data_IF_157496527890
#
_entry.id   IF_157496527890
#
_cell.length_a   1.000
_cell.length_b   1.000
_cell.length_c   1.000
_cell.angle_alpha   90.00
_cell.angle_beta   90.00
_cell.angle_gamma   90.00
#
_symmetry.space_group_name_H-M   'P 1'
#
loop_
_entity.id
_entity.type
_entity.pdbx_description
1 polymer ?
#
# COMPACT_ATOMS: atom_id res chain seq x y z
N UNK A 1 -44.59 -39.00 -41.46
CA UNK A 1 -45.55 -38.25 -40.50
C UNK A 1 -44.98 -37.97 -39.38
N UNK A 2 -45.21 -36.75 -39.29
CA UNK A 2 -45.81 -35.78 -39.36
C UNK A 2 -44.83 -34.29 -38.65
N UNK A 3 -44.83 -33.36 -39.17
CA UNK A 3 -44.78 -31.89 -38.85
C UNK A 3 -45.83 -31.18 -38.10
N UNK A 4 -45.04 -30.49 -37.08
CA UNK A 4 -45.94 -29.69 -36.25
C UNK A 4 -45.16 -28.18 -36.03
N UNK A 5 -45.31 -27.19 -36.81
CA UNK A 5 -44.85 -26.00 -36.70
C UNK A 5 -45.86 -25.29 -35.95
N UNK A 6 -45.44 -24.30 -35.17
CA UNK A 6 -46.19 -23.06 -34.60
C UNK A 6 -45.18 -21.97 -35.04
N UNK A 7 -45.56 -20.74 -35.22
CA UNK A 7 -45.39 -20.01 -35.80
C UNK A 7 -45.78 -18.86 -34.62
N UNK A 8 -44.59 -17.86 -34.11
CA UNK A 8 -44.71 -16.62 -33.60
C UNK A 8 -45.50 -15.93 -32.82
N UNK A 9 -45.39 -14.99 -32.09
CA UNK A 9 -44.36 -13.53 -32.21
C UNK A 9 -43.44 -12.98 -31.01
N UNK A 10 -42.04 -12.70 -31.67
CA UNK A 10 -41.47 -11.20 -30.73
C UNK A 10 -40.98 -11.94 -29.09
N UNK A 11 -39.92 -12.38 -28.84
CA UNK A 11 -39.19 -12.11 -28.06
C UNK A 11 -38.07 -11.50 -27.57
N UNK A 12 -37.69 -10.41 -27.28
CA UNK A 12 -36.43 -9.46 -27.44
C UNK A 12 -35.41 -10.52 -26.76
N UNK A 13 -34.43 -10.57 -28.16
CA UNK A 13 -32.68 -11.69 -27.49
C UNK A 13 -32.57 -10.42 -26.27
N UNK A 14 -32.18 -10.58 -25.19
CA UNK A 14 -31.17 -9.97 -24.67
C UNK A 14 -29.66 -10.96 -24.72
N UNK A 15 -28.97 -10.43 -25.20
CA UNK A 15 -27.79 -10.88 -25.52
C UNK A 15 -26.51 -10.32 -24.31
N UNK A 16 -26.68 -12.04 -23.51
CA UNK A 16 -25.68 -12.14 -22.78
C UNK A 16 -24.28 -11.26 -22.31
N UNK A 17 -24.46 -10.67 -21.05
CA UNK A 17 -23.20 -9.39 -21.21
C UNK A 17 -21.99 -10.12 -21.54
N UNK A 18 -22.10 -11.97 -20.88
CA UNK A 18 -20.96 -13.00 -21.45
C UNK A 18 -20.75 -13.19 -22.54
N UNK A 19 -21.78 -12.93 -23.21
CA UNK A 19 -21.86 -13.15 -25.10
C UNK A 19 -21.21 -12.02 -25.56
N UNK A 20 -21.00 -10.73 -24.93
CA UNK A 20 -20.88 -9.73 -25.18
C UNK A 20 -19.16 -9.52 -24.72
N UNK A 21 -19.03 -10.14 -23.47
CA UNK A 21 -17.75 -9.97 -23.03
C UNK A 21 -16.56 -11.56 -23.65
N UNK A 22 -16.68 -12.26 -24.06
CA UNK A 22 -16.50 -12.85 -24.81
C UNK A 22 -15.62 -12.83 -26.29
N UNK A 23 -16.94 -12.06 -26.85
CA UNK A 23 -16.35 -11.37 -28.21
C UNK A 23 -15.55 -10.41 -28.36
N UNK A 24 -15.11 -9.71 -27.19
CA UNK A 24 -13.95 -8.82 -27.09
C UNK A 24 -12.73 -9.35 -26.34
N UNK A 25 -12.67 -10.04 -26.12
CA UNK A 25 -11.01 -10.88 -25.71
C UNK A 25 -10.66 -11.92 -26.84
N UNK A 26 -11.46 -11.81 -27.86
CA UNK A 26 -10.87 -12.57 -29.24
C UNK A 26 -10.01 -11.40 -30.46
N UNK A 27 -10.64 -10.04 -30.19
CA UNK A 27 -10.13 -8.98 -31.41
C UNK A 27 -8.69 -8.77 -31.46
N UNK A 28 -8.11 -9.27 -30.13
CA UNK A 28 -6.56 -8.35 -30.13
C UNK A 28 -5.93 -9.33 -29.55
N UNK A 29 -4.60 -9.48 -30.56
CA UNK A 29 -3.40 -10.21 -30.38
C UNK A 29 -2.88 -10.18 -29.16
N UNK A 30 -2.63 -11.06 -28.13
CA UNK A 30 -1.15 -11.05 -27.08
C UNK A 30 -0.04 -10.36 -27.13
N UNK A 31 0.39 -9.48 -28.44
CA UNK A 31 1.06 -8.80 -28.19
C UNK A 31 0.93 -7.08 -28.19
N UNK A 32 0.01 -7.39 -28.28
CA UNK A 32 -0.08 -5.33 -27.32
C UNK A 32 -0.70 -5.37 -26.08
N UNK A 33 -0.56 -6.25 -25.10
CA UNK A 33 -0.75 -5.85 -23.89
C UNK A 33 0.77 -5.07 -23.40
N UNK A 34 1.72 -5.30 -24.00
CA UNK A 34 2.90 -4.18 -23.13
C UNK A 34 3.18 -2.89 -23.36
N UNK A 35 2.09 -2.46 -24.26
CA UNK A 35 2.50 -0.87 -24.41
C UNK A 35 1.06 -0.32 -23.40
N UNK A 36 0.10 -1.51 -23.19
CA UNK A 36 -0.78 -0.46 -22.23
C UNK A 36 -0.59 0.09 -20.93
N UNK A 37 0.45 -0.93 -20.46
CA UNK A 37 1.06 -1.06 -19.35
C UNK A 37 2.29 0.85 -18.93
N UNK A 38 2.31 1.56 -19.65
CA UNK A 38 2.81 2.23 -19.76
C UNK A 38 2.34 4.21 -19.96
N UNK A 39 2.89 4.74 -19.04
CA UNK A 39 2.06 6.05 -19.36
C UNK A 39 3.35 7.58 -19.02
N UNK A 40 2.93 8.36 -19.83
CA UNK A 40 3.76 9.82 -19.34
C UNK A 40 2.97 10.58 -18.28
N UNK A 41 4.07 11.20 -17.68
CA UNK A 41 3.46 12.04 -16.63
C UNK A 41 4.60 13.49 -16.54
N UNK A 42 4.50 14.49 -16.48
CA UNK A 42 4.88 15.77 -16.43
C UNK A 42 5.63 16.29 -14.99
N UNK A 43 6.78 16.17 -14.72
CA UNK A 43 7.10 16.71 -13.60
C UNK A 43 8.19 17.75 -13.61
N UNK A 44 7.93 18.89 -12.43
CA UNK A 44 8.58 20.25 -12.62
C UNK A 44 9.57 20.06 -11.53
N UNK A 45 10.79 20.36 -12.02
CA UNK A 45 12.17 20.01 -10.63
C UNK A 45 12.41 21.65 -10.54
N UNK A 46 12.11 22.13 -9.39
CA UNK A 46 13.30 23.52 -9.21
C UNK A 46 14.23 23.69 -8.21
N UNK A 47 15.41 24.06 -8.51
CA UNK A 47 16.57 24.05 -7.36
C UNK A 47 16.89 25.84 -7.44
N UNK A 48 18.26 25.12 -6.02
CA UNK A 48 18.64 27.00 -5.67
C UNK A 48 19.70 27.20 -6.67
N UNK A 49 20.05 28.12 -7.00
CA UNK A 49 20.43 28.87 -7.92
C UNK A 49 22.21 28.60 -7.23
N UNK A 50 23.40 28.17 -8.54
CA UNK A 50 24.22 27.14 -8.19
C UNK A 50 24.30 25.72 -7.75
N UNK A 51 22.97 25.16 -7.31
CA UNK A 51 22.68 23.99 -7.09
C UNK A 51 22.52 22.81 -8.52
N UNK A 52 22.93 21.57 -8.38
CA UNK A 52 22.70 21.05 -9.12
C UNK A 52 21.73 19.89 -9.08
N UNK A 53 20.48 19.91 -10.62
CA UNK A 53 19.15 18.97 -9.94
C UNK A 53 19.64 17.80 -9.04
N UNK A 54 20.55 16.82 -9.19
CA UNK A 54 20.70 15.81 -8.60
C UNK A 54 20.41 14.68 -9.26
N UNK A 55 20.29 14.80 -10.44
CA UNK A 55 19.70 13.62 -11.70
C UNK A 55 20.67 12.90 -12.35
N UNK A 56 21.20 11.82 -12.92
CA UNK A 56 21.45 11.47 -13.42
C UNK A 56 20.93 10.13 -14.17
N UNK A 57 21.70 10.66 -15.63
CA UNK A 57 20.74 9.67 -16.80
C UNK A 57 21.15 9.05 -17.36
N UNK A 58 21.70 7.95 -18.11
CA UNK A 58 21.92 7.19 -19.18
C UNK A 58 21.08 7.23 -20.47
N UNK A 59 21.60 6.05 -21.44
CA UNK A 59 21.28 6.18 -22.77
C UNK A 59 21.46 7.41 -23.80
N UNK A 60 20.90 6.95 -24.84
CA UNK A 60 21.08 8.55 -25.87
C UNK A 60 21.31 7.63 -27.01
N UNK A 61 21.17 8.15 -28.35
CA UNK A 61 21.44 7.41 -29.53
C UNK A 61 22.71 6.96 -29.46
N UNK A 62 23.74 7.32 -29.13
CA UNK A 62 25.07 7.30 -28.90
C UNK A 62 25.68 6.24 -27.78
N UNK A 63 24.42 5.92 -27.16
CA UNK A 63 25.20 4.83 -25.97
C UNK A 63 23.71 3.83 -26.22
N UNK A 64 23.97 2.59 -25.20
CA UNK A 64 22.77 1.85 -24.85
C UNK A 64 21.41 1.94 -24.61
N UNK A 65 20.51 2.46 -25.27
CA UNK A 65 19.07 2.32 -25.05
C UNK A 65 18.75 3.80 -24.87
N UNK A 66 17.47 3.94 -25.06
CA UNK A 66 16.72 5.28 -24.42
C UNK A 66 17.22 6.18 -23.39
N UNK A 67 16.45 7.17 -23.49
CA UNK A 67 17.40 7.90 -22.02
C UNK A 67 16.83 7.57 -20.75
N UNK A 68 17.19 7.72 -20.21
CA UNK A 68 16.19 6.95 -18.71
C UNK A 68 17.24 7.22 -17.64
N UNK A 69 16.30 7.74 -16.40
CA UNK A 69 17.22 7.86 -15.19
C UNK A 69 18.14 7.23 -14.49
N UNK A 70 19.29 6.53 -14.50
CA UNK A 70 19.63 6.11 -13.99
C UNK A 70 20.18 5.78 -12.49
N UNK A 71 20.42 6.90 -12.18
CA UNK A 71 20.50 7.28 -10.24
C UNK A 71 20.04 8.72 -10.04
N UNK A 72 19.67 8.94 -8.83
CA UNK A 72 19.55 10.37 -8.00
C UNK A 72 20.37 10.54 -7.22
N UNK A 73 21.16 11.41 -7.17
CA UNK A 73 22.29 11.89 -5.60
C UNK A 73 20.98 11.61 -4.57
N UNK A 74 21.72 11.13 -3.68
CA UNK A 74 20.89 11.23 -1.91
C UNK A 74 21.23 12.64 -1.62
N UNK A 75 19.68 13.20 -1.11
CA UNK A 75 19.47 14.07 -1.00
C UNK A 75 19.62 15.73 -2.09
N UNK A 76 19.59 14.83 -3.25
CA UNK A 76 19.62 16.08 -4.48
C UNK A 76 18.23 16.43 -4.68
N UNK A 77 18.13 17.39 -5.38
CA UNK A 77 16.37 18.36 -5.61
C UNK A 77 15.80 16.72 -6.29
N UNK A 78 16.48 16.11 -7.05
CA UNK A 78 15.37 14.74 -8.20
C UNK A 78 14.73 13.93 -7.08
N UNK A 79 16.00 13.82 -6.07
CA UNK A 79 15.32 12.31 -4.80
C UNK A 79 14.63 13.03 -3.76
N UNK A 80 14.65 14.41 -3.44
CA UNK A 80 13.86 14.90 -2.67
C UNK A 80 12.77 15.35 -3.43
N UNK A 81 12.45 15.17 -4.53
CA UNK A 81 10.97 16.28 -4.95
C UNK A 81 9.86 14.79 -4.91
N UNK A 82 10.27 13.15 -4.67
CA UNK A 82 9.37 12.46 -4.22
C UNK A 82 8.60 12.29 -6.22
N UNK A 83 9.23 13.10 -7.50
CA UNK A 83 8.35 12.84 -8.53
C UNK A 83 8.51 11.57 -9.14
N UNK A 84 9.65 11.36 -9.32
CA UNK A 84 10.35 10.56 -10.27
C UNK A 84 11.23 9.06 -9.26
N UNK A 85 11.17 8.20 -10.17
CA UNK A 85 12.09 7.20 -9.89
C UNK A 85 13.28 6.46 -10.70
N UNK A 86 14.03 5.96 -10.87
CA UNK A 86 15.51 5.16 -11.08
C UNK A 86 14.47 3.52 -12.10
N UNK A 87 14.80 4.33 -13.40
CA UNK A 87 14.14 3.24 -14.31
C UNK A 87 13.01 4.24 -14.92
N UNK A 88 12.31 5.35 -14.87
CA UNK A 88 11.91 6.47 -15.41
C UNK A 88 12.34 6.18 -16.82
N UNK A 89 11.86 6.81 -17.76
CA UNK A 89 12.37 6.80 -19.40
C UNK A 89 12.52 8.39 -19.36
N UNK A 90 13.05 9.71 -19.97
CA UNK A 90 13.04 10.74 -20.10
C UNK A 90 12.49 10.67 -21.46
N UNK A 91 11.37 11.18 -21.86
CA UNK A 91 11.07 11.18 -23.39
C UNK A 91 11.04 12.86 -23.68
N UNK A 92 10.64 13.91 -22.55
CA UNK A 92 11.25 15.56 -23.08
C UNK A 92 12.08 16.01 -21.83
N UNK A 93 12.71 16.81 -22.48
CA UNK A 93 13.81 17.88 -21.20
C UNK A 93 13.41 19.48 -22.03
N UNK A 94 12.37 20.43 -21.19
CA UNK A 94 11.85 21.34 -21.40
C UNK A 94 11.11 21.54 -22.57
N UNK A 95 10.52 20.75 -23.80
CA UNK A 95 9.69 20.70 -24.77
C UNK A 95 10.60 20.26 -25.70
N UNK A 96 11.67 19.94 -25.49
CA UNK A 96 12.54 18.99 -26.72
C UNK A 96 12.96 17.39 -26.46
N UNK A 97 12.02 16.88 -27.73
CA UNK A 97 11.77 14.96 -27.26
C UNK A 97 13.77 14.95 -27.71
N UNK A 98 13.67 13.83 -26.39
CA UNK A 98 15.10 13.04 -26.28
C UNK A 98 15.10 11.96 -27.35
N UNK A 99 14.19 11.33 -27.67
CA UNK A 99 13.80 10.10 -28.86
C UNK A 99 15.02 9.92 -29.63
N UNK A 100 16.15 10.98 -30.05
CA UNK A 100 16.80 11.15 -31.44
C UNK A 100 18.00 12.23 -30.44
N UNK A 101 18.20 12.19 -29.62
CA UNK A 101 19.56 13.05 -29.13
C UNK A 101 20.22 12.30 -28.38
N UNK A 102 21.82 12.66 -28.54
CA UNK A 102 23.13 12.21 -27.90
C UNK A 102 22.73 12.16 -26.28
N UNK A 103 23.59 11.37 -25.62
CA UNK A 103 23.30 11.33 -24.36
C UNK A 103 24.00 12.57 -23.83
N UNK A 104 25.43 13.57 -24.37
CA UNK A 104 25.47 14.75 -24.39
C UNK A 104 24.48 16.30 -24.58
N UNK A 105 24.12 15.73 -25.70
CA UNK A 105 23.04 16.96 -25.90
C UNK A 105 21.75 16.87 -25.03
N UNK A 106 21.49 15.82 -24.30
CA UNK A 106 19.81 15.82 -23.39
C UNK A 106 21.17 16.16 -21.91
N UNK A 107 22.10 16.04 -21.71
CA UNK A 107 22.94 16.44 -20.67
C UNK A 107 22.86 18.03 -20.80
N UNK A 108 23.41 18.68 -22.05
CA UNK A 108 23.18 19.71 -22.28
C UNK A 108 21.77 20.34 -22.09
N UNK A 109 20.65 19.89 -22.38
CA UNK A 109 19.57 20.33 -22.19
C UNK A 109 19.10 20.78 -21.10
N UNK A 110 19.16 19.89 -20.33
CA UNK A 110 19.45 19.71 -18.42
C UNK A 110 20.10 21.01 -17.73
N UNK A 111 21.35 21.04 -18.31
CA UNK A 111 22.18 22.12 -17.80
C UNK A 111 21.86 23.54 -18.52
N UNK A 112 21.26 23.30 -19.47
CA UNK A 112 20.48 25.01 -20.29
C UNK A 112 19.37 25.31 -19.53
N UNK A 113 18.64 24.07 -19.08
CA UNK A 113 17.58 24.99 -18.25
C UNK A 113 17.64 25.62 -16.91
N UNK A 114 18.64 26.44 -16.84
CA UNK A 114 18.88 26.94 -15.52
C UNK A 114 18.22 26.89 -13.84
N UNK A 115 17.40 27.23 -13.48
CA UNK A 115 16.99 26.79 -12.59
C UNK A 115 15.85 25.63 -11.69
N UNK A 116 14.93 25.57 -13.24
CA UNK A 116 13.42 25.40 -13.18
C UNK A 116 13.48 24.33 -14.59
N UNK A 117 13.35 23.66 -14.26
CA UNK A 117 13.63 21.77 -15.48
C UNK A 117 11.93 21.62 -15.76
N UNK A 118 11.25 21.28 -16.67
CA UNK A 118 9.83 20.44 -17.12
C UNK A 118 10.21 19.26 -17.65
N UNK A 119 10.62 18.21 -17.01
CA UNK A 119 10.90 17.06 -17.81
C UNK A 119 9.47 16.39 -18.07
N UNK A 120 8.96 15.10 -19.32
CA UNK A 120 8.31 14.06 -19.54
C UNK A 120 8.81 12.99 -19.59
N UNK A 121 8.35 12.41 -18.43
CA UNK A 121 8.71 11.04 -17.74
C UNK A 121 7.74 9.53 -18.55
N UNK A 122 8.03 8.84 -19.27
CA UNK A 122 7.28 7.17 -19.26
C UNK A 122 7.84 6.55 -18.39
N UNK A 123 6.89 6.15 -17.94
CA UNK A 123 7.14 5.31 -16.50
C UNK A 123 5.82 3.97 -16.39
N UNK A 124 5.78 2.60 -15.79
CA UNK A 124 5.07 1.68 -15.78
C UNK A 124 3.57 2.12 -15.00
N UNK A 125 2.66 1.66 -15.33
CA UNK A 125 1.42 2.31 -14.26
C UNK A 125 1.08 0.91 -13.22
N UNK A 126 0.74 1.38 -12.35
CA UNK A 126 0.62 0.20 -11.08
C UNK A 126 0.06 -0.87 -11.72
N UNK A 127 0.03 -2.52 -10.91
CA UNK A 127 -0.65 -3.08 -11.74
C UNK A 127 -2.25 -2.96 -11.55
N UNK A 128 -3.31 -3.45 -11.70
CA UNK A 128 -4.29 -3.17 -11.14
C UNK A 128 -4.84 -4.37 -10.05
N UNK A 129 -5.18 -3.99 -8.82
CA UNK A 129 -5.34 -4.64 -7.51
C UNK A 129 -6.26 -6.75 -7.63
N UNK A 130 -7.22 -6.54 -8.89
CA UNK A 130 -7.61 -7.88 -8.93
C UNK A 130 -6.95 -8.97 -9.68
N UNK A 131 -5.66 -8.83 -10.02
CA UNK A 131 -4.58 -9.93 -10.72
C UNK A 131 -3.87 -10.77 -10.07
N UNK A 132 -3.74 -10.76 -8.83
CA UNK A 132 -3.06 -11.50 -7.58
C UNK A 132 -4.25 -12.06 -7.18
N UNK A 133 -4.46 -13.59 -7.38
CA UNK A 133 -5.41 -14.36 -6.93
C UNK A 133 -5.44 -14.35 -5.33
N UNK A 134 -5.15 -14.02 -4.58
CA UNK A 134 -4.72 -13.70 -3.47
C UNK A 134 -6.06 -12.58 -3.08
N UNK A 135 -7.65 -13.03 -2.06
CA UNK A 135 -8.56 -12.76 -1.59
C UNK A 135 -8.02 -11.48 -0.39
N UNK A 136 -8.46 -9.79 -1.13
CA UNK A 136 -7.81 -8.78 0.09
C UNK A 136 -9.34 -7.99 -0.15
N UNK A 137 -9.38 -7.47 1.45
CA UNK A 137 -10.17 -6.57 1.68
C UNK A 137 -9.44 -5.27 2.08
N UNK A 138 -9.48 -4.25 1.33
CA UNK A 138 -9.40 -3.01 0.88
C UNK A 138 -9.80 -2.41 2.30
N UNK A 139 -9.23 -1.79 3.34
CA UNK A 139 -9.38 -0.70 4.20
C UNK A 139 -9.27 1.11 3.88
N UNK A 140 -9.67 1.74 4.72
CA UNK A 140 -9.47 2.93 5.05
C UNK A 140 -8.26 3.80 5.96
N UNK A 141 -7.48 4.69 6.04
CA UNK A 141 -6.74 4.85 7.22
C UNK A 141 -6.43 6.50 6.87
N UNK A 142 -6.59 7.20 8.27
CA UNK A 142 -5.87 8.56 8.00
C UNK A 142 -4.78 8.89 8.50
N UNK A 143 -3.96 9.21 7.75
CA UNK A 143 -2.16 9.47 7.97
C UNK A 143 -1.96 10.93 8.09
N UNK A 144 -1.16 11.06 9.30
CA UNK A 144 -0.60 12.71 8.70
C UNK A 144 0.61 13.03 8.69
N UNK A 145 0.96 13.69 7.76
CA UNK A 145 2.07 13.77 7.24
C UNK A 145 2.58 15.54 7.43
N UNK A 146 3.88 15.50 7.97
CA UNK A 146 4.64 17.30 7.95
C UNK A 146 5.30 17.09 6.47
N UNK A 147 4.83 17.99 5.70
CA UNK A 147 5.86 18.58 4.59
C UNK A 147 6.91 18.33 4.73
N UNK A 148 8.21 18.28 4.49
CA UNK A 148 9.60 17.83 4.37
C UNK A 148 10.20 19.00 3.25
N UNK A 149 10.56 20.23 3.34
CA UNK A 149 10.95 21.36 2.01
C UNK A 149 9.75 21.22 1.17
N UNK A 150 10.12 20.01 0.33
CA UNK A 150 9.14 19.80 -0.79
C UNK A 150 8.45 18.88 -1.09
N UNK A 151 8.27 17.80 -0.30
CA UNK A 151 7.46 17.05 -0.40
C UNK A 151 6.69 16.04 0.85
N UNK A 152 5.88 15.09 0.83
CA UNK A 152 5.64 14.01 1.51
C UNK A 152 6.38 12.77 2.11
N UNK A 153 7.47 12.30 1.01
CA UNK A 153 8.34 11.13 0.99
C UNK A 153 8.41 9.86 0.51
N UNK A 154 6.91 10.76 -0.48
CA UNK A 154 6.61 9.10 -1.22
C UNK A 154 6.19 9.64 -2.57
N UNK A 155 6.63 8.68 -3.66
CA UNK A 155 6.06 8.97 -5.24
C UNK A 155 4.69 8.11 -5.29
N UNK A 156 3.72 8.91 -6.18
CA UNK A 156 2.45 8.49 -6.41
C UNK A 156 2.74 8.16 -8.18
N UNK A 157 2.09 7.17 -8.48
CA UNK A 157 1.78 6.91 -10.11
C UNK A 157 0.22 6.51 -10.30
N UNK A 158 -0.22 6.69 -11.35
CA UNK A 158 -1.86 6.20 -11.97
C UNK A 158 -2.65 7.60 -12.11
N UNK A 159 -3.85 7.90 -11.51
CA UNK A 159 -4.62 8.56 -11.58
C UNK A 159 -5.78 8.63 -12.94
N UNK A 160 -6.66 9.66 -13.32
CA UNK A 160 -7.70 9.49 -14.57
C UNK A 160 -6.92 9.55 -15.63
N UNK A 161 -6.80 9.07 -16.95
CA UNK A 161 -6.51 9.32 -18.24
C UNK A 161 -7.82 9.16 -19.16
N UNK A 162 -7.57 9.56 -20.67
CA UNK A 162 -8.60 9.90 -21.68
C UNK A 162 -9.48 8.66 -21.65
N UNK A 163 -8.36 7.72 -21.77
CA UNK A 163 -8.69 6.00 -21.87
C UNK A 163 -9.29 5.37 -20.62
N UNK A 164 -10.40 5.78 -19.93
CA UNK A 164 -10.57 4.68 -19.29
C UNK A 164 -10.20 3.37 -18.51
N UNK A 165 -9.61 2.66 -19.62
CA UNK A 165 -9.17 1.10 -19.17
C UNK A 165 -7.57 1.44 -18.72
N UNK A 166 -6.85 2.46 -18.89
CA UNK A 166 -5.60 3.08 -18.68
C UNK A 166 -5.95 4.02 -17.19
N UNK A 167 -6.76 4.51 -16.98
CA UNK A 167 -6.52 4.60 -15.92
C UNK A 167 -6.68 3.91 -14.64
N UNK A 168 -5.85 4.32 -13.56
CA UNK A 168 -5.46 4.06 -12.73
C UNK A 168 -5.86 4.37 -10.94
N UNK A 169 -6.26 3.90 -9.38
CA UNK A 169 -5.83 4.47 -8.33
C UNK A 169 -4.77 5.43 -8.32
N UNK A 170 -4.46 6.59 -7.52
CA UNK A 170 -3.06 7.20 -7.42
C UNK A 170 -2.75 6.08 -6.03
N UNK A 171 -1.85 5.30 -7.34
CA UNK A 171 -1.17 4.36 -5.73
C UNK A 171 0.45 5.03 -5.63
N UNK A 172 0.78 4.33 -4.44
CA UNK A 172 1.99 4.43 -3.67
C UNK A 172 3.09 3.55 -4.63
N UNK A 173 3.91 4.00 -5.48
CA UNK A 173 5.15 3.11 -5.96
C UNK A 173 6.70 3.22 -5.24
N UNK A 174 6.68 4.42 -4.80
CA UNK A 174 7.62 4.08 -3.77
C UNK A 174 7.66 5.54 -2.46
N UNK A 175 8.51 4.71 -1.46
CA UNK A 175 9.13 6.06 -0.06
C UNK A 175 10.35 5.75 -0.38
N UNK A 176 10.20 7.23 0.34
CA UNK A 176 11.94 7.45 0.55
C UNK A 176 12.27 7.26 1.87
N UNK A 177 13.39 6.67 1.80
CA UNK A 177 13.89 6.18 3.51
C UNK A 177 14.32 7.80 3.96
N UNK A 178 14.13 8.05 5.16
CA UNK A 178 13.85 8.68 6.07
C UNK A 178 12.91 10.07 6.17
N UNK A 179 12.60 10.10 5.05
CA UNK A 179 11.34 11.00 4.49
C UNK A 179 10.36 11.22 5.48
N UNK A 180 9.19 12.11 5.27
CA UNK A 180 8.15 11.61 6.38
C UNK A 180 7.39 10.67 6.24
N UNK A 181 6.94 10.06 4.81
CA UNK A 181 6.20 9.21 5.03
C UNK A 181 6.80 7.53 5.54
N UNK A 182 8.48 7.59 5.47
CA UNK A 182 8.89 6.99 6.23
C UNK A 182 9.06 6.71 7.58
N UNK A 183 8.86 8.11 8.17
CA UNK A 183 9.09 7.86 9.83
C UNK A 183 7.68 8.35 10.20
N UNK A 184 6.77 7.79 9.77
CA UNK A 184 5.17 7.73 10.05
C UNK A 184 4.91 6.41 9.91
N UNK A 185 5.97 5.62 9.16
CA UNK A 185 5.76 4.30 8.53
C UNK A 185 4.55 3.45 8.59
N UNK A 186 3.86 4.23 8.34
CA UNK A 186 2.05 2.97 8.09
C UNK A 186 2.00 2.99 6.68
N UNK A 187 2.32 4.17 5.81
CA UNK A 187 2.55 4.21 4.68
C UNK A 187 3.13 3.16 4.12
N UNK A 188 2.85 2.12 2.96
CA UNK A 188 3.53 1.21 2.04
C UNK A 188 3.40 1.50 0.77
N UNK A 189 4.20 0.75 -0.08
CA UNK A 189 4.15 0.84 -1.65
C UNK A 189 3.00 -0.18 -1.79
N UNK A 190 1.95 0.41 -3.12
CA UNK A 190 0.73 -0.88 -3.01
C UNK A 190 -0.63 0.21 -2.35
N UNK A 191 -0.27 1.35 -1.58
CA UNK A 191 -1.41 1.86 -0.87
C UNK A 191 -1.91 2.65 -2.03
N UNK A 192 -3.15 3.35 -1.59
CA UNK A 192 -3.91 4.07 -2.61
C UNK A 192 -4.19 5.61 -1.86
N UNK A 193 -3.93 6.52 -2.66
CA UNK A 193 -4.57 8.17 -1.86
C UNK A 193 -5.43 8.07 -2.40
N UNK A 194 -6.79 7.77 -1.42
CA UNK A 194 -8.25 8.41 -1.99
C UNK A 194 -8.24 9.88 -1.53
N UNK A 195 -8.01 10.88 -0.78
CA UNK A 195 -8.33 12.17 -0.21
C UNK A 195 -7.46 12.87 0.60
N UNK A 196 -7.19 13.98 -0.16
CA UNK A 196 -5.70 14.98 1.40
C UNK A 196 -6.88 15.84 1.65
N UNK A 197 -6.77 15.93 3.17
CA UNK A 197 -7.52 16.99 3.81
C UNK A 197 -8.89 16.64 3.42
N UNK A 198 -9.88 17.40 3.05
CA UNK A 198 -11.20 17.81 2.81
C UNK A 198 -11.28 17.35 1.03
N UNK A 199 -10.68 17.20 0.75
CA UNK A 199 -10.12 17.42 -1.21
C UNK A 199 -10.22 15.54 -1.72
N UNK A 200 -11.17 15.37 -2.05
CA UNK A 200 -11.77 13.32 -2.37
C UNK A 200 -10.18 13.82 -3.96
N UNK A 201 -9.33 12.78 -4.12
CA UNK A 201 -8.66 12.34 -5.31
C UNK A 201 -9.24 11.83 -6.23
N UNK A 202 -10.73 10.98 -6.25
CA UNK A 202 -11.43 10.58 -7.32
C UNK A 202 -11.47 11.14 -8.38
N UNK A 203 -11.09 10.61 -9.27
CA UNK A 203 -11.29 10.83 -10.77
C UNK A 203 -10.42 12.36 -10.93
N UNK A 204 -9.29 12.26 -10.66
CA UNK A 204 -8.81 13.05 -10.77
C UNK A 204 -6.98 13.27 -11.46
N UNK A 205 -6.68 13.26 -12.65
CA UNK A 205 -5.50 13.53 -13.21
C UNK A 205 -4.08 13.43 -12.85
N UNK A 206 -2.62 12.71 -12.43
CA UNK A 206 -1.49 12.15 -11.97
C UNK A 206 -1.41 13.96 -11.58
N UNK A 207 -1.26 14.74 -12.92
CA UNK A 207 -0.52 16.36 -12.87
C UNK A 207 -1.47 17.18 -11.73
N UNK A 208 -2.71 17.21 -12.13
CA UNK A 208 -3.61 17.69 -10.84
C UNK A 208 -3.47 17.08 -9.34
N UNK A 209 -3.30 16.16 -9.18
CA UNK A 209 -2.95 15.48 -7.76
C UNK A 209 -1.73 16.06 -7.36
N UNK A 210 -0.67 16.06 -8.10
CA UNK A 210 0.87 16.79 -7.54
C UNK A 210 0.57 18.08 -7.73
N UNK A 211 -0.15 18.99 -8.54
CA UNK A 211 -0.43 20.30 -7.98
C UNK A 211 -1.14 20.54 -6.96
N UNK A 212 -2.15 20.00 -6.62
CA UNK A 212 -2.53 19.57 -4.82
C UNK A 212 -1.61 19.44 -3.99
N UNK A 213 -0.78 18.37 -4.09
CA UNK A 213 0.22 18.50 -2.74
C UNK A 213 1.38 19.48 -2.97
N UNK A 214 1.97 20.05 -4.07
CA UNK A 214 2.65 21.12 -3.87
C UNK A 214 2.05 22.58 -3.43
N UNK A 215 0.75 22.34 -3.35
CA UNK A 215 0.02 23.79 -2.58
C UNK A 215 -0.05 23.28 -1.27
N UNK A 216 -0.02 22.31 -0.82
CA UNK A 216 -0.07 21.90 0.54
C UNK A 216 1.06 22.57 1.85
N UNK A 217 0.70 23.28 2.88
CA UNK A 217 1.83 24.01 3.45
C UNK A 217 1.66 22.93 4.72
N UNK A 218 2.77 22.64 5.28
CA UNK A 218 3.00 22.11 6.71
C UNK A 218 2.55 20.82 7.03
N UNK A 219 1.55 20.48 7.75
CA UNK A 219 0.96 19.15 7.73
C UNK A 219 -0.03 19.09 6.80
N UNK A 220 -0.57 18.14 6.73
CA UNK A 220 -1.23 17.22 5.44
C UNK A 220 -1.95 16.06 5.90
N UNK A 221 -3.38 16.02 6.13
CA UNK A 221 -4.06 14.53 6.52
C UNK A 221 -4.42 13.64 5.24
N UNK A 222 -3.74 12.58 4.96
CA UNK A 222 -4.03 11.68 3.88
C UNK A 222 -4.82 10.50 4.07
N UNK A 223 -5.72 10.74 3.20
CA UNK A 223 -6.92 9.49 3.15
C UNK A 223 -6.31 8.27 2.36
N UNK A 224 -5.93 7.18 2.91
CA UNK A 224 -5.49 6.09 2.03
C UNK A 224 -6.55 5.01 2.16
N UNK A 225 -6.14 4.56 0.97
CA UNK A 225 -6.87 3.02 1.12
C UNK A 225 -5.69 1.76 1.08
N UNK A 226 -5.71 1.10 1.83
CA UNK A 226 -4.57 -0.06 1.72
C UNK A 226 -5.20 -1.49 2.21
N UNK A 227 -5.08 -2.65 1.54
CA UNK A 227 -5.06 -4.29 1.09
C UNK A 227 -5.14 -5.25 2.77
N UNK A 228 -5.79 -5.61 2.89
CA UNK A 228 -5.52 -6.53 4.46
C UNK A 228 -6.01 -7.96 3.60
N UNK A 229 -5.00 -8.67 3.99
CA UNK A 229 -4.91 -10.24 3.47
C UNK A 229 -6.18 -11.41 3.86
N UNK A 230 -6.62 -11.43 3.17
CA UNK A 230 -8.06 -12.62 3.91
C UNK A 230 -7.70 -13.67 3.71
N UNK A 231 -7.31 -14.21 5.01
CA UNK A 231 -6.77 -15.61 5.67
C UNK A 231 -8.07 -17.07 5.61
N UNK A 232 -8.23 -17.66 4.94
CA UNK A 232 -9.27 -18.70 5.27
C UNK A 232 -8.77 -19.61 6.19
N UNK A 233 -7.52 -19.94 6.28
CA UNK A 233 -6.96 -20.87 7.12
C UNK A 233 -7.05 -20.40 8.84
N UNK A 234 -7.49 -19.13 8.62
CA UNK A 234 -7.76 -18.54 10.26
C UNK A 234 -9.29 -18.81 10.56
N UNK A 235 -9.93 -18.67 9.86
CA UNK A 235 -11.77 -19.30 9.61
C UNK A 235 -12.01 -20.31 10.19
N UNK A 236 -11.03 -21.37 9.61
CA UNK A 236 -11.30 -22.66 9.43
C UNK A 236 -10.09 -23.29 10.64
N UNK A 237 -9.30 -22.83 11.08
CA UNK A 237 -8.50 -23.25 11.87
C UNK A 237 -9.17 -23.52 13.09
N UNK A 238 -8.96 -24.94 13.57
CA UNK A 238 -9.42 -26.06 14.88
C UNK A 238 -8.13 -25.91 16.03
N UNK A 239 -7.06 -25.29 15.94
CA UNK A 239 -5.97 -25.46 16.82
C UNK A 239 -5.36 -23.84 16.09
N UNK A 240 -3.81 -24.69 16.85
CA UNK A 240 -2.23 -23.15 16.29
C UNK A 240 -2.25 -23.05 15.10
N UNK A 241 -2.10 -21.89 15.19
CA UNK A 241 -1.30 -21.49 13.61
C UNK A 241 -0.15 -20.93 13.59
N UNK A 242 0.24 -21.30 12.63
CA UNK A 242 2.26 -20.87 12.52
C UNK A 242 1.73 -19.67 11.56
N UNK A 243 1.94 -18.70 11.68
CA UNK A 243 2.12 -17.74 10.59
C UNK A 243 3.31 -16.71 11.05
N UNK A 244 3.48 -16.40 9.47
CA UNK A 244 4.97 -16.30 9.11
C UNK A 244 4.58 -14.66 8.85
N UNK A 245 5.65 -13.90 9.17
CA UNK A 245 5.38 -12.32 8.91
C UNK A 245 6.67 -11.94 8.52
N UNK A 246 6.74 -11.87 7.65
CA UNK A 246 7.68 -10.90 6.93
C UNK A 246 7.44 -9.03 7.77
N UNK A 247 9.11 -8.82 8.08
CA UNK A 247 8.62 -7.24 8.29
C UNK A 247 10.39 -6.57 8.34
N UNK A 248 10.18 -4.91 7.86
CA UNK A 248 11.16 -4.56 7.60
C UNK A 248 12.35 -4.48 8.79
N UNK A 249 13.82 -4.81 8.85
CA UNK A 249 15.07 -4.38 9.66
C UNK A 249 14.16 -3.15 10.98
N UNK A 250 14.03 -3.40 12.43
CA UNK A 250 13.88 -2.26 12.92
C UNK A 250 12.17 -1.81 12.73
N UNK A 251 11.33 -2.47 12.17
CA UNK A 251 10.29 -2.13 12.41
C UNK A 251 9.38 -2.93 13.55
N UNK A 252 8.22 -2.86 13.78
CA UNK A 252 7.48 -3.28 14.72
C UNK A 252 6.20 -3.73 13.72
N UNK A 253 5.52 -5.11 14.37
CA UNK A 253 4.76 -5.39 13.98
C UNK A 253 3.11 -4.30 13.98
N UNK A 254 3.42 -3.81 14.93
CA UNK A 254 2.17 -3.20 15.28
C UNK A 254 1.21 -3.76 15.85
N UNK A 255 1.38 -4.53 17.15
CA UNK A 255 0.51 -5.39 17.83
C UNK A 255 0.56 -4.91 20.02
N UNK A 256 -0.12 -3.94 20.33
CA UNK A 256 0.19 -4.81 21.44
C UNK A 256 -0.17 -5.39 22.43
N UNK A 257 0.81 -6.24 23.20
CA UNK A 257 0.62 -6.98 24.27
C UNK A 257 0.00 -6.87 25.59
N UNK A 258 -0.75 -8.31 26.05
CA UNK A 258 -1.33 -8.33 27.44
C UNK A 258 -1.18 -9.56 28.01
N UNK A 259 -1.17 -9.78 29.27
CA UNK A 259 -0.58 -10.72 29.89
C UNK A 259 -2.32 -11.31 30.61
N UNK A 260 -2.38 -12.30 30.10
CA UNK A 260 -3.46 -12.75 31.16
C UNK A 260 -3.63 -14.31 31.53
N UNK A 261 -4.39 -14.66 32.64
CA UNK A 261 -4.47 -16.37 33.23
C UNK A 261 -5.54 -16.64 32.60
N UNK A 262 -4.73 -17.62 31.29
CA UNK A 262 -5.26 -19.23 30.68
C UNK A 262 -5.59 -20.18 31.41
N UNK A 263 -6.31 -21.05 31.59
CA UNK A 263 -6.01 -22.12 32.61
C UNK A 263 -5.27 -22.48 33.70
N UNK A 264 -5.18 -21.44 34.14
CA UNK A 264 -3.70 -21.05 35.60
C UNK A 264 -2.61 -20.84 35.37
N UNK A 265 -2.38 -20.74 33.72
CA UNK A 265 -1.19 -20.57 33.31
C UNK A 265 -0.85 -18.98 32.79
N UNK A 266 0.21 -18.36 32.63
CA UNK A 266 0.25 -16.67 32.23
C UNK A 266 0.11 -17.13 30.34
N UNK A 267 -0.23 -16.30 30.05
CA UNK A 267 -0.91 -16.78 28.89
C UNK A 267 -0.69 -14.71 27.73
N UNK A 268 -0.07 -14.78 26.75
CA UNK A 268 0.57 -13.54 26.16
C UNK A 268 -0.14 -13.62 24.82
N UNK A 269 -1.22 -12.06 25.07
CA UNK A 269 -2.51 -12.09 24.14
C UNK A 269 -2.33 -10.82 23.54
N UNK A 270 -2.70 -11.00 22.36
CA UNK A 270 -2.98 -9.49 21.32
C UNK A 270 -4.00 -8.49 21.98
N UNK A 271 -3.64 -7.61 22.72
CA UNK A 271 -4.91 -6.45 23.39
C UNK A 271 -4.76 -5.39 22.07
N UNK A 272 -4.48 -4.89 21.21
CA UNK A 272 -4.77 -4.16 19.90
C UNK A 272 -3.56 -4.33 18.76
N UNK A 273 -4.35 -4.39 17.59
CA UNK A 273 -3.67 -3.89 16.41
C UNK A 273 -3.68 -2.92 15.56
N UNK A 274 -2.86 -1.97 15.78
CA UNK A 274 -2.37 -0.78 15.31
C UNK A 274 -3.27 -1.01 13.46
N UNK A 275 -3.80 -0.21 12.79
CA UNK A 275 -4.70 -0.09 11.51
C UNK A 275 -3.45 0.44 10.45
N UNK A 276 -3.58 -0.86 9.63
CA UNK A 276 -2.49 -0.43 8.34
C UNK A 276 -0.84 -0.72 8.85
N UNK A 277 -1.03 -1.55 10.21
CA UNK A 277 0.28 -2.00 10.76
C UNK A 277 0.54 -3.28 9.55
N UNK A 278 1.51 -4.33 9.54
CA UNK A 278 2.51 -5.08 9.31
C UNK A 278 1.12 -6.54 9.91
N UNK A 279 1.10 -6.36 11.22
CA UNK A 279 0.19 -7.67 11.84
C UNK A 279 -1.87 -7.14 11.18
N UNK A 280 -2.28 -5.93 10.89
CA UNK A 280 -2.92 -5.75 10.16
C UNK A 280 -3.01 -5.80 9.04
N UNK A 281 -2.27 -5.42 7.77
CA UNK A 281 -2.44 -6.53 6.46
C UNK A 281 -2.13 -7.44 6.85
N UNK A 282 -1.32 -8.09 7.52
CA UNK A 282 -1.21 -9.86 7.49
C UNK A 282 -2.76 -10.47 7.63
N UNK A 283 -3.61 -10.28 7.71
CA UNK A 283 -4.85 -10.63 8.50
C UNK A 283 -5.13 -11.99 9.00
N UNK A 284 -3.72 -11.87 9.47
CA UNK A 284 -4.05 -13.47 10.27
C UNK A 284 -3.79 -13.46 12.01
N UNK A 285 -3.59 -12.50 11.91
CA UNK A 285 -3.65 -11.93 13.67
C UNK A 285 -4.92 -11.13 13.88
N UNK A 286 -5.28 -11.12 15.31
CA UNK A 286 -6.67 -10.63 15.51
C UNK A 286 -6.48 -10.76 17.36
N UNK A 287 -7.15 -9.45 17.37
CA UNK A 287 -7.29 -8.64 18.77
C UNK A 287 -8.09 -10.19 19.22
N UNK A 288 -7.10 -10.40 20.75
CA UNK A 288 -7.49 -11.32 22.16
C UNK A 288 -6.63 -12.72 21.05
N UNK A 289 -6.36 -13.05 19.99
CA UNK A 289 -5.45 -14.32 20.07
C UNK A 289 -3.94 -14.39 20.85
N UNK A 290 -3.99 -15.68 20.88
CA UNK A 290 -2.73 -16.22 22.52
C UNK A 290 -1.17 -16.26 21.54
N UNK A 291 -0.63 -15.49 21.94
CA UNK A 291 0.77 -16.19 21.32
C UNK A 291 1.40 -17.60 21.95
N UNK A 292 1.73 -18.24 21.37
CA UNK A 292 2.45 -19.30 21.94
C UNK A 292 3.65 -19.21 21.57
N UNK A 293 4.45 -19.25 20.67
CA UNK A 293 5.36 -19.21 20.21
C UNK A 293 5.89 -17.62 19.93
N UNK A 294 6.72 -17.24 19.59
CA UNK A 294 7.75 -16.71 18.67
C UNK A 294 9.13 -17.26 18.68
N UNK A 295 9.36 -16.63 17.15
CA UNK A 295 10.45 -17.72 16.47
C UNK A 295 11.01 -18.95 17.44
N UNK A 296 10.19 -20.03 18.11
CA UNK A 296 10.56 -20.92 18.49
C UNK A 296 10.58 -20.48 20.27
N UNK A 297 10.36 -19.77 20.69
CA UNK A 297 10.39 -19.40 22.11
C UNK A 297 9.13 -19.28 22.51
N UNK A 298 9.19 -20.50 23.88
CA UNK A 298 7.62 -20.04 23.89
C UNK A 298 7.24 -18.95 25.09
N UNK A 299 6.42 -18.48 24.90
CA UNK A 299 5.62 -17.21 25.82
C UNK A 299 4.82 -17.76 26.99
N UNK A 300 4.80 -18.65 27.61
CA UNK A 300 3.94 -19.35 28.92
C UNK A 300 4.63 -19.26 29.89
N UNK A 301 5.60 -18.45 30.24
CA UNK A 301 6.46 -18.16 31.07
C UNK A 301 7.00 -16.43 30.96
N UNK A 302 6.45 -16.37 29.42
CA UNK A 302 7.09 -14.53 29.27
C UNK A 302 6.27 -14.15 29.80
N UNK A 303 7.48 -12.49 30.58
CA UNK A 303 6.25 -11.44 30.71
C UNK A 303 6.18 -10.46 29.11
N UNK A 304 5.11 -9.79 29.53
CA UNK A 304 4.54 -8.90 28.26
C UNK A 304 6.03 -7.93 27.48
N UNK A 305 7.16 -7.52 28.65
CA UNK A 305 8.26 -7.07 27.75
C UNK A 305 8.74 -7.83 26.96
N UNK A 306 9.29 -8.91 27.82
CA UNK A 306 10.38 -10.15 26.55
C UNK A 306 9.65 -10.67 25.46
N UNK A 307 8.13 -10.42 25.65
CA UNK A 307 7.72 -10.91 24.36
C UNK A 307 7.85 -9.89 23.46
N UNK A 308 7.38 -8.71 23.72
CA UNK A 308 7.55 -7.75 22.70
C UNK A 308 9.23 -7.35 23.01
N UNK A 309 10.11 -7.60 23.42
CA UNK A 309 11.11 -7.56 22.69
C UNK A 309 11.59 -8.20 21.52
N UNK A 310 11.52 -9.86 22.06
CA UNK A 310 11.77 -11.24 21.10
C UNK A 310 11.15 -10.46 19.89
N UNK A 311 9.72 -9.79 19.65
CA UNK A 311 9.03 -9.55 18.18
C UNK A 311 9.97 -8.24 18.17
N UNK A 312 10.89 -7.26 18.66
CA UNK A 312 11.57 -6.43 18.21
C UNK A 312 12.97 -6.97 17.64
N UNK A 313 13.43 -7.88 18.05
CA UNK A 313 15.05 -8.42 17.62
C UNK A 313 14.88 -9.15 16.49
N UNK A 314 13.83 -9.72 15.72
CA UNK A 314 13.75 -10.16 14.80
C UNK A 314 14.00 -9.38 13.67
N UNK A 315 14.69 -9.88 12.48
CA UNK A 315 15.61 -9.23 11.60
C UNK A 315 14.26 -8.93 10.60
N UNK A 316 14.01 -10.25 9.29
CA UNK A 316 12.51 -9.78 8.43
C UNK A 316 12.03 -10.48 8.58
N UNK A 317 11.76 -11.82 9.07
CA UNK A 317 10.64 -12.47 9.43
C UNK A 317 10.32 -12.42 10.94
N UNK A 318 9.31 -13.04 11.27
CA UNK A 318 8.91 -13.09 12.30
C UNK A 318 8.03 -14.54 12.20
N UNK A 319 7.91 -15.52 13.22
CA UNK A 319 7.45 -16.83 12.95
C UNK A 319 6.55 -17.18 14.43
N UNK A 320 5.37 -16.70 14.40
CA UNK A 320 4.29 -16.74 15.26
C UNK A 320 3.34 -18.16 16.02
N UNK A 321 3.64 -18.45 16.81
CA UNK A 321 2.40 -19.64 16.66
C UNK A 321 1.37 -19.12 17.21
N UNK A 322 0.38 -18.58 16.71
CA UNK A 322 -0.62 -18.15 17.50
C UNK A 322 -1.82 -18.85 18.03
N UNK A 323 -2.86 -19.34 19.16
CA UNK A 323 -4.06 -19.84 19.22
C UNK A 323 -5.00 -18.73 18.82
N UNK A 324 -5.84 -18.98 17.87
CA UNK A 324 -6.92 -18.04 17.64
C UNK A 324 -7.80 -17.94 18.68
N UNK A 325 -8.26 -16.67 18.91
CA UNK A 325 -9.52 -16.39 20.23
C UNK A 325 -10.86 -17.47 20.02
N UNK A 326 -11.10 -17.74 18.48
CA UNK A 326 -12.48 -18.48 18.66
C UNK A 326 -11.98 -20.47 18.73
N UNK A 327 -11.07 -20.37 19.11
CA UNK A 327 -10.64 -21.97 19.64
C UNK A 327 -10.06 -21.65 21.05
N UNK A 328 -10.38 -20.31 21.72
CA UNK A 328 -9.75 -20.57 23.26
C UNK A 328 -11.50 -21.25 24.14
N UNK A 329 -11.38 -22.30 24.95
CA UNK A 329 -11.72 -22.62 25.82
C UNK A 329 -11.43 -22.67 27.23
N UNK A 330 -11.83 -22.32 28.72
CA UNK A 330 -12.56 -21.26 28.42
C UNK A 330 -12.33 -19.90 28.32
N UNK A 331 -13.58 -19.33 27.79
CA UNK A 331 -13.69 -17.92 28.00
C UNK A 331 -12.21 -17.35 29.09
N UNK A 332 -11.63 -16.23 28.53
CA UNK A 332 -10.33 -15.86 29.42
C UNK A 332 -11.18 -14.91 30.55
N UNK A 333 -11.05 -14.73 31.77
CA UNK A 333 -11.33 -13.68 32.67
C UNK A 333 -9.87 -12.72 32.78
N UNK A 334 -10.73 -11.29 32.63
CA UNK A 334 -9.69 -10.50 32.46
C UNK A 334 -9.48 -10.02 33.65
N UNK A 335 -8.39 -9.48 33.92
CA UNK A 335 -8.14 -8.93 35.51
C UNK A 335 -8.57 -7.50 35.81
N UNK A 336 -9.26 -6.97 34.94
CA UNK A 336 -10.15 -5.68 35.23
C UNK A 336 -11.32 -5.91 35.16
N UNK A 337 -12.48 -6.77 35.58
CA UNK A 337 -13.69 -6.79 35.85
C UNK A 337 -13.93 -5.98 37.13
N UNK A 338 -14.59 -4.55 37.17
CA UNK A 338 -14.68 -3.69 38.65
C UNK A 338 -16.02 -5.09 38.82
N UNK A 339 -15.53 -5.97 40.45
CA UNK A 339 -16.41 -7.04 40.64
C UNK A 339 -17.74 -5.98 41.39
N UNK A 340 -18.66 -5.71 40.16
CA UNK A 340 -20.33 -5.78 40.91
C UNK A 340 -20.53 -7.11 42.40
N UNK A 341 -20.58 -6.36 43.12
CA UNK A 341 -21.05 -6.38 44.30
C UNK A 341 -22.58 -6.77 44.30
N UNK A 342 -23.31 -7.49 43.73
CA UNK A 342 -24.59 -7.91 44.17
C UNK A 342 -24.73 -8.05 45.63
N UNK A 343 -24.76 -7.20 46.61
CA UNK A 343 -24.89 -7.00 47.86
C UNK A 343 -26.50 -7.00 47.71
N UNK A 344 -27.58 -8.00 48.17
CA UNK A 344 -29.02 -7.73 48.16
C UNK A 344 -29.55 -8.93 49.05
N UNK A 345 -28.84 -8.94 50.07
CA UNK A 345 -29.86 -10.29 50.99
C UNK A 345 -30.34 -9.28 52.19
N UNK A 346 -31.57 -9.50 51.40
CA UNK A 346 -32.49 -8.82 52.47
C UNK A 346 -33.26 -9.50 53.83
N UNK A 347 -33.21 -9.09 54.68
CA UNK A 347 -33.53 -9.82 56.09
C UNK A 347 -35.21 -10.39 55.99
N UNK A 348 -35.17 -11.79 57.33
CA UNK A 348 -36.12 -12.15 57.11
C UNK A 348 -37.23 -10.85 58.10
N UNK A 349 -38.55 -11.04 57.36
CA UNK A 349 -40.09 -10.58 57.84
C UNK A 349 -39.99 -11.02 59.57
N UNK A 350 -39.90 -10.87 60.02
CA UNK A 350 -40.44 -11.01 61.36
C UNK A 350 -41.69 -10.12 61.69
N UNK A 351 -43.05 -11.32 62.16
CA UNK A 351 -44.31 -11.54 62.35
C UNK A 351 -45.49 -9.81 62.46
#
# INVERSE_FOLDING_TARGET
MSRLRRRSPHGKTNRSLYEMVQEERYKYPESLVQDECRTVTIVELEKPPGAGFGLTISGGIDKDGRIRVSNMRPGGIAQRSDLLQVGDYVTSVSGVQTANLRHDEVIGLLKSAGNRVKIELEHEVPPIPAANGASAISKVLELRLVREEISFGFTIRGGMKPLHSKSRPLTVTHIRPGGPADREGTLKIGDRIVAVNSTPLNHITHNDALMIFKQLLGEACFKVEYDVSVMEAVKNATGPLLVEVSKTPGAHLGITLNSAVNNGKLAVMIDAIKPGSIADRCGALHVGDEILTIDGSSTGHMTVPEATQLLGSASEQVKLEIMPLSQMTPRLTYHNEPKLMMNGELPPKSN
#
